data_IF_015962130588
#
_entry.id   IF_015962130588
#
_cell.length_a   1.000
_cell.length_b   1.000
_cell.length_c   1.000
_cell.angle_alpha   90.00
_cell.angle_beta   90.00
_cell.angle_gamma   90.00
#
_symmetry.space_group_name_H-M   'P 1'
#
loop_
_entity.id
_entity.type
_entity.pdbx_description
1 polymer ?
#
# COMPACT_ATOMS: atom_id res chain seq x y z
N UNK A 1 -39.01 18.17 47.36
CA UNK A 1 -37.49 17.81 47.35
C UNK A 1 -37.06 17.28 46.48
N UNK A 2 -36.40 17.12 45.65
CA UNK A 2 -36.31 16.63 44.70
C UNK A 2 -34.64 15.62 44.79
N UNK A 3 -34.23 14.75 44.62
CA UNK A 3 -33.39 13.36 45.03
C UNK A 3 -32.79 13.10 43.67
N UNK A 4 -31.96 13.65 43.07
CA UNK A 4 -31.39 12.97 42.23
C UNK A 4 -30.54 11.75 42.63
N UNK A 5 -30.52 11.00 41.75
CA UNK A 5 -29.93 9.59 41.97
C UNK A 5 -28.87 9.57 40.69
N UNK A 6 -27.74 9.93 41.69
CA UNK A 6 -26.39 9.73 40.67
C UNK A 6 -26.38 8.04 40.33
N UNK A 7 -25.35 8.73 39.27
CA UNK A 7 -24.71 6.91 38.86
C UNK A 7 -23.90 6.48 40.00
N UNK A 8 -23.81 5.67 40.40
CA UNK A 8 -22.87 4.96 41.53
C UNK A 8 -22.26 3.70 40.60
N UNK A 9 -20.42 3.79 40.88
CA UNK A 9 -19.57 3.33 40.65
C UNK A 9 -19.62 1.71 40.28
N UNK A 10 -20.88 0.83 41.04
CA UNK A 10 -21.48 -0.82 41.11
C UNK A 10 -22.20 -0.99 39.80
N UNK A 11 -22.41 0.25 38.92
CA UNK A 11 -23.58 0.15 38.05
C UNK A 11 -22.10 0.65 36.96
N UNK A 12 -20.95 1.08 37.17
CA UNK A 12 -20.44 1.10 35.88
C UNK A 12 -19.30 -0.16 35.92
N UNK A 13 -19.16 -0.91 36.88
CA UNK A 13 -18.94 -2.37 36.64
C UNK A 13 -19.73 -4.02 35.93
N UNK A 14 -21.03 -3.31 36.32
CA UNK A 14 -21.93 -4.19 35.75
C UNK A 14 -22.14 -4.06 33.86
N UNK A 15 -21.62 -3.27 33.40
CA UNK A 15 -21.54 -2.90 31.64
C UNK A 15 -20.01 -3.49 31.39
N UNK A 16 -19.08 -4.04 32.62
CA UNK A 16 -17.72 -4.26 32.42
C UNK A 16 -17.38 -5.30 31.13
N UNK A 17 -18.27 -6.41 30.46
CA UNK A 17 -18.05 -7.69 29.75
C UNK A 17 -18.48 -7.41 28.60
N UNK A 18 -18.54 -6.16 27.40
CA UNK A 18 -18.96 -6.03 26.09
C UNK A 18 -17.57 -5.49 25.67
N UNK A 19 -16.12 -5.87 25.81
CA UNK A 19 -15.14 -5.24 24.90
C UNK A 19 -14.54 -6.43 24.55
N UNK A 20 -14.27 -7.39 24.44
CA UNK A 20 -13.54 -8.00 23.96
C UNK A 20 -14.28 -9.11 22.63
N UNK A 21 -14.12 -8.13 21.95
CA UNK A 21 -14.42 -8.90 20.29
C UNK A 21 -13.75 -7.91 19.20
N UNK A 22 -12.81 -6.78 19.42
CA UNK A 22 -12.45 -6.05 18.19
C UNK A 22 -11.00 -6.48 17.86
N UNK A 23 -10.34 -7.41 18.29
CA UNK A 23 -9.03 -8.57 17.75
C UNK A 23 -8.90 -9.02 16.70
N UNK A 24 -10.27 -9.40 16.27
CA UNK A 24 -10.48 -10.21 15.30
C UNK A 24 -11.36 -9.84 13.71
N UNK A 25 -11.40 -8.44 13.71
CA UNK A 25 -11.49 -7.77 12.95
C UNK A 25 -10.39 -8.11 11.38
N UNK A 26 -10.93 -8.53 10.50
CA UNK A 26 -9.87 -9.01 9.49
C UNK A 26 -9.03 -7.28 9.16
N UNK A 27 -8.01 -7.29 9.13
CA UNK A 27 -7.15 -6.18 8.67
C UNK A 27 -7.74 -5.36 7.11
N UNK A 28 -8.49 -4.78 7.76
CA UNK A 28 -9.65 -3.82 6.45
C UNK A 28 -8.59 -3.13 5.37
N UNK A 29 -7.52 -2.71 6.33
CA UNK A 29 -6.55 -1.98 5.30
C UNK A 29 -4.62 -2.99 4.71
N UNK A 30 -4.83 -4.28 5.43
CA UNK A 30 -4.00 -4.92 4.49
C UNK A 30 -4.84 -5.89 3.20
N UNK A 31 -3.89 -4.86 2.32
CA UNK A 31 -3.93 -4.97 0.95
C UNK A 31 -3.25 -5.96 0.73
N UNK A 32 -3.70 -7.09 -0.27
CA UNK A 32 -2.98 -8.21 -0.69
C UNK A 32 -1.83 -7.73 -1.22
N UNK A 33 -0.46 -8.36 -1.03
CA UNK A 33 0.80 -8.17 -2.31
C UNK A 33 0.17 -8.49 -3.23
N UNK A 34 0.76 -7.12 -4.34
CA UNK A 34 0.71 -6.83 -5.79
C UNK A 34 1.22 -8.46 -6.16
N UNK A 35 0.68 -9.08 -6.79
CA UNK A 35 0.84 -10.10 -7.55
C UNK A 35 2.47 -9.63 -8.33
N UNK A 36 3.11 -11.14 -8.49
CA UNK A 36 4.40 -10.34 -9.28
C UNK A 36 4.03 -9.80 -10.84
N UNK A 37 5.10 -8.34 -11.18
CA UNK A 37 4.62 -8.52 -12.38
C UNK A 37 5.04 -9.26 -12.98
N UNK A 38 3.78 -9.08 -14.33
CA UNK A 38 3.52 -9.88 -15.42
C UNK A 38 5.03 -9.86 -16.14
N UNK A 39 5.40 -10.59 -16.47
CA UNK A 39 6.82 -10.63 -17.78
C UNK A 39 6.72 -9.76 -18.66
N UNK A 40 7.21 -8.53 -19.15
CA UNK A 40 7.11 -7.41 -19.88
C UNK A 40 8.78 -6.74 -19.98
N UNK A 41 8.80 -5.48 -20.83
CA UNK A 41 9.92 -4.99 -20.93
C UNK A 41 10.42 -3.97 -20.07
N UNK A 42 9.29 -4.08 -19.15
CA UNK A 42 9.73 -2.71 -17.93
C UNK A 42 9.79 -4.09 -16.78
N UNK A 43 10.71 -3.77 -15.99
CA UNK A 43 11.21 -4.41 -14.29
C UNK A 43 11.05 -3.53 -13.11
N UNK A 44 10.80 -3.94 -12.28
CA UNK A 44 11.06 -3.58 -10.61
C UNK A 44 12.53 -3.36 -10.39
N UNK A 45 13.52 -2.06 -10.40
CA UNK A 45 14.96 -2.55 -10.08
C UNK A 45 14.79 -2.88 -8.36
N UNK A 46 15.89 -3.53 -8.45
CA UNK A 46 16.70 -4.18 -7.25
C UNK A 46 16.75 -2.81 -6.40
N UNK A 47 16.68 -2.48 -5.17
CA UNK A 47 17.21 -1.84 -4.19
C UNK A 47 18.82 -1.67 -4.54
N UNK A 48 19.11 -0.50 -3.78
CA UNK A 48 20.58 0.30 -3.83
C UNK A 48 20.97 -0.09 -2.21
N UNK A 49 20.10 -0.34 -1.38
CA UNK A 49 21.00 -0.43 0.04
C UNK A 49 19.19 -1.24 0.76
N UNK A 50 19.23 -1.31 1.93
CA UNK A 50 18.19 -2.08 2.92
C UNK A 50 17.13 -0.97 3.59
N UNK A 51 16.25 -1.87 4.04
CA UNK A 51 15.29 -1.25 3.63
C UNK A 51 15.47 0.35 4.75
N UNK A 52 16.22 0.36 5.64
CA UNK A 52 16.41 0.92 7.06
C UNK A 52 17.74 1.66 6.63
N UNK A 53 18.14 1.76 5.68
CA UNK A 53 19.13 2.30 5.59
C UNK A 53 19.46 4.35 5.34
N UNK A 54 17.86 4.93 5.64
CA UNK A 54 17.57 6.20 5.75
C UNK A 54 16.92 6.69 6.99
N UNK A 55 17.06 5.60 8.52
CA UNK A 55 16.86 6.08 9.50
C UNK A 55 17.71 6.67 10.21
N UNK A 56 16.77 7.62 10.73
CA UNK A 56 15.29 7.89 11.13
C UNK A 56 14.72 9.05 10.74
N UNK A 57 15.23 9.20 9.56
CA UNK A 57 14.36 10.58 8.57
C UNK A 57 13.16 9.95 7.83
N UNK A 58 13.62 8.46 7.12
CA UNK A 58 12.51 8.02 6.44
C UNK A 58 12.40 6.50 7.05
N UNK A 59 11.73 5.83 7.83
CA UNK A 59 11.39 4.36 8.67
C UNK A 59 11.31 3.72 7.50
N UNK A 60 11.80 2.32 7.79
CA UNK A 60 11.77 0.96 6.84
C UNK A 60 10.67 0.70 6.38
N UNK A 61 9.91 0.44 7.17
CA UNK A 61 7.89 -0.03 6.72
C UNK A 61 7.64 1.31 5.41
N UNK A 62 8.25 2.41 5.44
CA UNK A 62 7.99 3.37 4.53
C UNK A 62 8.39 2.89 3.12
N UNK A 63 9.94 2.49 3.28
CA UNK A 63 10.67 2.18 2.22
C UNK A 63 10.23 1.04 1.55
N UNK A 64 9.78 0.05 2.87
CA UNK A 64 9.18 -1.49 2.39
C UNK A 64 8.07 -1.15 1.64
N UNK A 65 6.95 -0.70 1.60
CA UNK A 65 5.34 -0.27 1.07
C UNK A 65 5.77 0.72 -0.27
N UNK A 66 6.95 1.75 0.01
CA UNK A 66 7.34 2.65 -1.52
C UNK A 66 7.75 1.71 -2.90
N UNK A 67 8.55 0.78 -2.33
CA UNK A 67 9.21 -0.20 -3.40
C UNK A 67 8.23 -1.63 -3.71
N UNK A 68 7.45 -2.38 -2.59
CA UNK A 68 7.04 -3.63 -2.97
C UNK A 68 5.70 -3.41 -3.14
N UNK A 69 5.05 -1.78 -2.93
CA UNK A 69 3.76 -1.84 -3.56
C UNK A 69 3.58 -1.01 -4.57
N UNK A 70 3.94 0.61 -4.19
CA UNK A 70 3.57 1.47 -5.14
C UNK A 70 4.77 1.54 -6.20
N UNK A 71 5.88 1.20 -6.28
CA UNK A 71 6.91 1.21 -7.17
C UNK A 71 6.42 -0.09 -8.35
N UNK A 72 6.09 -1.64 -7.22
CA UNK A 72 5.72 -2.60 -8.32
C UNK A 72 4.14 -2.39 -8.71
N UNK A 73 3.58 -1.53 -8.28
CA UNK A 73 2.22 -1.45 -8.82
C UNK A 73 2.40 -0.69 -10.23
N UNK A 74 3.16 0.30 -10.27
CA UNK A 74 3.73 1.38 -11.66
C UNK A 74 4.36 0.28 -12.42
N UNK A 75 5.38 -0.75 -12.14
CA UNK A 75 5.95 -1.49 -13.35
C UNK A 75 4.97 -2.69 -13.50
N UNK A 76 4.17 -3.46 -13.20
CA UNK A 76 2.62 -4.21 -13.65
C UNK A 76 1.74 -3.30 -13.96
N UNK A 77 0.95 -2.18 -13.66
CA UNK A 77 0.27 -1.36 -14.88
C UNK A 77 0.76 -1.11 -16.10
N UNK A 78 2.19 -0.66 -16.03
CA UNK A 78 3.01 -0.50 -16.80
C UNK A 78 3.31 -1.10 -18.10
N UNK A 79 3.59 -2.74 -17.59
CA UNK A 79 3.55 -4.01 -18.47
C UNK A 79 2.31 -4.37 -19.13
N UNK A 80 1.09 -4.17 -18.12
CA UNK A 80 0.11 -4.37 -18.73
C UNK A 80 -0.34 -3.51 -19.97
N UNK A 81 -0.48 -2.27 -19.67
CA UNK A 81 -0.49 -1.51 -21.24
C UNK A 81 0.83 -1.77 -21.96
N UNK A 82 1.57 -2.50 -21.96
CA UNK A 82 2.69 -3.02 -23.24
C UNK A 82 1.75 -4.55 -23.81
N UNK A 83 1.10 -5.02 -23.19
CA UNK A 83 0.72 -5.96 -23.57
C UNK A 83 -0.47 -5.35 -24.86
N UNK A 84 -0.85 -4.29 -24.81
CA UNK A 84 -1.90 -3.98 -25.56
C UNK A 84 -1.71 -2.73 -26.78
N UNK A 85 -0.54 -2.39 -26.26
CA UNK A 85 -0.07 -0.78 -26.88
C UNK A 85 1.72 -1.05 -27.31
N UNK A 86 1.92 -1.49 -28.73
CA UNK A 86 3.01 -2.07 -29.08
C UNK A 86 4.10 -0.63 -29.06
N UNK A 87 3.80 0.63 -28.93
CA UNK A 87 4.50 1.88 -28.91
C UNK A 87 5.04 1.51 -27.21
N UNK A 88 4.16 1.06 -26.54
CA UNK A 88 4.66 0.81 -25.26
C UNK A 88 5.68 -0.55 -24.98
N UNK A 89 5.16 -1.46 -25.36
CA UNK A 89 5.84 -2.27 -25.91
C UNK A 89 7.46 -2.68 -26.31
N UNK A 90 7.47 -1.70 -27.34
CA UNK A 90 8.80 -1.29 -28.37
C UNK A 90 10.00 -0.65 -27.66
N UNK A 91 9.38 0.24 -26.81
CA UNK A 91 10.45 1.42 -25.57
C UNK A 91 11.50 0.76 -25.12
N UNK A 92 12.74 1.27 -25.57
CA UNK A 92 13.61 1.06 -24.87
C UNK A 92 14.11 1.28 -23.27
N UNK A 93 13.29 2.09 -22.97
CA UNK A 93 12.96 2.91 -21.68
C UNK A 93 11.61 3.87 -21.39
N UNK A 94 11.51 3.68 -19.71
CA UNK A 94 10.42 4.45 -19.35
C UNK A 94 10.64 6.35 -20.01
N UNK A 95 12.12 6.97 -20.42
CA UNK A 95 12.01 7.82 -20.31
C UNK A 95 11.91 8.27 -21.66
N UNK A 96 12.28 7.56 -22.56
CA UNK A 96 11.80 7.27 -24.08
C UNK A 96 10.32 7.75 -24.42
N UNK A 97 9.20 7.03 -23.52
CA UNK A 97 7.89 6.83 -23.41
C UNK A 97 7.13 8.29 -23.07
N UNK A 98 8.54 8.79 -22.10
CA UNK A 98 8.12 10.17 -21.49
C UNK A 98 8.47 11.15 -22.29
N UNK A 99 9.45 11.03 -23.57
CA UNK A 99 9.92 11.88 -24.20
C UNK A 99 9.17 12.88 -25.45
N UNK A 100 7.99 11.53 -25.76
CA UNK A 100 6.57 12.10 -26.38
C UNK A 100 5.16 11.17 -26.15
N UNK A 101 4.95 12.04 -24.89
CA UNK A 101 3.27 11.52 -24.72
C UNK A 101 2.09 11.58 -25.89
N UNK A 102 2.26 12.29 -27.30
CA UNK A 102 1.27 12.30 -27.90
C UNK A 102 1.32 10.83 -28.85
N UNK A 103 2.38 10.16 -28.42
CA UNK A 103 2.86 8.39 -29.14
C UNK A 103 1.75 7.79 -27.85
N UNK A 104 1.50 8.05 -27.23
CA UNK A 104 0.75 7.17 -26.24
C UNK A 104 -0.68 6.77 -26.47
N UNK A 105 -0.92 5.96 -26.30
CA UNK A 105 -2.93 5.69 -25.89
C UNK A 105 -4.02 6.46 -25.30
#
# INVERSE_FOLDING_TARGET
MMHATGLSRRNLLAFGAAATALAAAPRVWAQAAAPAAPAGPFSLPKRAYEANALEPHIDATTMDIHYSRHHQAYVTGLNNAAKEHGVIAKASSVAELLADLNQLP
#
